data_IF_599225432119
#
_entry.id   IF_599225432119
#
_cell.length_a   1.000
_cell.length_b   1.000
_cell.length_c   1.000
_cell.angle_alpha   90.00
_cell.angle_beta   90.00
_cell.angle_gamma   90.00
#
_symmetry.space_group_name_H-M   'P 1'
#
loop_
_entity.id
_entity.type
_entity.pdbx_description
1 polymer ?
#
# COMPACT_ATOMS: atom_id res chain seq x y z
N UNK A 1 -19.35 21.42 -1.34
CA UNK A 1 -20.19 20.55 -2.36
C UNK A 1 -18.67 20.17 -2.87
N UNK A 2 -19.19 18.66 -3.60
CA UNK A 2 -17.93 18.10 -3.67
C UNK A 2 -18.12 17.59 -5.44
N UNK A 3 -17.25 18.12 -6.11
CA UNK A 3 -17.55 17.83 -7.64
C UNK A 3 -17.06 16.58 -8.60
N UNK A 4 -16.93 15.65 -8.56
CA UNK A 4 -16.83 14.25 -9.16
C UNK A 4 -16.79 13.58 -10.75
N UNK A 5 -17.91 14.73 -11.54
CA UNK A 5 -18.16 14.49 -12.16
C UNK A 5 -17.25 15.33 -13.61
N UNK A 6 -16.70 16.52 -12.87
CA UNK A 6 -15.36 16.89 -13.81
C UNK A 6 -14.25 16.11 -13.90
N UNK A 7 -13.70 15.90 -15.56
CA UNK A 7 -12.71 14.94 -15.36
C UNK A 7 -11.64 16.36 -15.33
N UNK A 8 -10.94 15.53 -14.99
CA UNK A 8 -8.86 16.61 -14.07
C UNK A 8 -8.38 15.77 -15.04
N UNK A 9 -7.63 16.28 -16.38
CA UNK A 9 -6.77 15.83 -17.17
C UNK A 9 -5.47 15.90 -16.49
N UNK A 10 -4.82 14.76 -15.64
CA UNK A 10 -3.32 14.07 -15.31
C UNK A 10 -2.17 14.20 -16.12
N UNK A 11 -2.10 13.91 -17.44
CA UNK A 11 -1.45 14.15 -18.22
C UNK A 11 -0.21 14.92 -18.20
N UNK A 12 0.83 14.34 -18.24
CA UNK A 12 2.22 15.68 -18.70
C UNK A 12 1.97 16.31 -17.30
N UNK A 13 1.45 15.68 -15.94
CA UNK A 13 1.66 16.00 -14.40
C UNK A 13 2.41 15.11 -13.46
N UNK A 14 3.50 14.21 -14.27
CA UNK A 14 4.34 13.21 -13.76
C UNK A 14 3.39 12.41 -13.15
N UNK A 15 2.47 12.14 -13.07
CA UNK A 15 1.46 10.58 -12.74
C UNK A 15 2.07 9.36 -13.61
N UNK A 16 1.99 8.30 -12.50
CA UNK A 16 2.56 6.86 -13.12
C UNK A 16 1.54 6.55 -13.48
N UNK A 17 0.67 6.44 -12.93
CA UNK A 17 -0.86 6.20 -13.69
C UNK A 17 -1.38 6.32 -15.18
N UNK A 18 -0.95 7.82 -15.82
CA UNK A 18 -1.24 8.30 -16.88
C UNK A 18 -0.04 7.87 -17.21
N UNK A 19 0.86 8.85 -17.19
CA UNK A 19 2.19 9.16 -18.21
C UNK A 19 2.88 8.05 -18.03
N UNK A 20 3.20 6.98 -17.48
CA UNK A 20 3.87 5.65 -17.84
C UNK A 20 2.89 4.18 -18.44
N UNK A 21 1.58 4.57 -18.90
CA UNK A 21 0.91 3.82 -19.57
C UNK A 21 1.40 3.02 -20.73
N UNK A 22 1.90 3.82 -22.09
CA UNK A 22 2.72 3.70 -23.03
C UNK A 22 4.11 2.84 -22.58
N UNK A 23 4.99 3.31 -21.92
CA UNK A 23 5.98 2.79 -21.08
C UNK A 23 5.96 1.54 -20.61
N UNK A 24 4.74 1.21 -19.93
CA UNK A 24 4.38 -0.43 -19.63
C UNK A 24 3.78 -1.23 -20.37
N UNK A 25 2.45 -0.94 -21.17
CA UNK A 25 2.21 -1.29 -21.68
C UNK A 25 2.15 -1.72 -23.27
N UNK A 26 2.65 -0.85 -23.81
CA UNK A 26 3.09 -0.16 -25.73
C UNK A 26 2.41 0.90 -25.80
N UNK A 27 2.43 1.09 -27.18
CA UNK A 27 2.42 1.94 -27.75
C UNK A 27 0.56 2.21 -27.85
N UNK A 28 0.18 0.50 -28.54
CA UNK A 28 -1.42 0.60 -28.33
C UNK A 28 -1.93 1.32 -27.25
N UNK A 29 -1.79 1.09 -26.03
CA UNK A 29 -2.49 1.63 -25.14
C UNK A 29 -2.75 3.22 -24.64
N UNK A 30 -1.95 3.91 -25.60
CA UNK A 30 -1.86 5.40 -26.15
C UNK A 30 -3.27 5.76 -25.37
N UNK A 31 -4.39 5.67 -26.16
CA UNK A 31 -6.03 5.77 -25.70
C UNK A 31 -6.79 4.98 -24.34
N UNK A 32 -6.01 4.23 -24.19
CA UNK A 32 -6.67 3.06 -23.03
C UNK A 32 -6.98 3.60 -21.68
N UNK A 33 -8.24 3.38 -21.11
CA UNK A 33 -8.43 4.11 -19.97
C UNK A 33 -7.87 3.17 -18.44
N UNK A 34 -6.45 4.53 -17.83
CA UNK A 34 -5.58 3.31 -16.88
C UNK A 34 -6.40 2.87 -15.42
N UNK A 35 -6.62 2.14 -15.63
CA UNK A 35 -6.93 1.33 -14.16
C UNK A 35 -5.93 0.55 -13.61
N UNK A 36 -4.42 0.17 -14.20
CA UNK A 36 -3.60 -0.12 -13.08
C UNK A 36 -2.85 0.35 -11.81
N UNK A 37 -3.27 1.62 -11.55
CA UNK A 37 -2.37 2.13 -10.54
C UNK A 37 -4.28 2.42 -9.50
N UNK A 38 -3.96 2.01 -8.16
CA UNK A 38 -5.12 2.37 -7.37
C UNK A 38 -5.35 3.86 -6.51
N UNK A 39 -4.62 4.65 -7.33
CA UNK A 39 -4.97 6.17 -7.23
C UNK A 39 -6.25 6.65 -7.76
N UNK A 40 -6.94 7.49 -6.84
CA UNK A 40 -8.24 8.07 -7.48
C UNK A 40 -7.73 9.04 -8.31
N UNK A 41 -8.83 9.37 -9.29
CA UNK A 41 -9.05 10.27 -10.45
C UNK A 41 -9.56 11.62 -9.88
N UNK A 42 -9.92 11.34 -8.87
CA UNK A 42 -11.39 12.15 -8.15
C UNK A 42 -10.22 13.53 -7.50
N UNK A 43 -10.72 14.54 -7.74
CA UNK A 43 -10.33 16.06 -6.74
C UNK A 43 -10.48 15.58 -5.05
N UNK A 44 -9.31 15.89 -4.71
CA UNK A 44 -8.74 15.98 -2.94
C UNK A 44 -10.21 16.71 -2.41
N UNK A 45 -10.53 16.54 -1.16
CA UNK A 45 -11.20 17.30 -0.13
C UNK A 45 -10.62 18.82 -0.29
N UNK A 46 -11.62 19.82 -0.73
CA UNK A 46 -11.24 21.19 -0.33
C UNK A 46 -10.38 21.40 0.87
N UNK A 47 -11.00 21.09 1.62
CA UNK A 47 -10.78 21.64 3.60
C UNK A 47 -9.11 20.40 3.27
N UNK A 48 -9.04 19.42 2.68
CA UNK A 48 -7.24 19.05 2.61
C UNK A 48 -6.31 19.69 1.95
N UNK A 49 -6.61 20.45 0.70
CA UNK A 49 -6.31 21.13 -0.28
C UNK A 49 -5.92 22.47 0.07
N UNK A 50 -6.44 23.62 0.93
CA UNK A 50 -6.44 24.53 1.66
C UNK A 50 -5.82 24.39 2.76
N UNK A 51 -5.52 23.18 3.51
CA UNK A 51 -4.79 23.17 4.73
C UNK A 51 -3.42 22.84 4.54
N UNK A 52 -2.95 22.03 3.35
CA UNK A 52 -1.38 22.03 2.56
C UNK A 52 -0.98 23.41 1.79
N UNK A 53 -2.05 24.04 1.22
CA UNK A 53 -2.00 25.76 0.64
C UNK A 53 -1.23 26.62 1.77
N UNK A 54 -2.24 26.63 2.67
CA UNK A 54 -1.85 26.99 4.27
C UNK A 54 -0.20 27.10 4.33
N UNK A 55 0.08 25.84 4.63
CA UNK A 55 1.52 24.83 5.28
C UNK A 55 2.17 25.24 3.98
N UNK A 56 1.89 25.74 2.65
CA UNK A 56 2.99 25.63 1.86
C UNK A 56 3.56 27.50 1.95
N UNK A 57 2.57 28.01 2.19
CA UNK A 57 2.28 29.59 2.27
C UNK A 57 3.61 29.97 3.51
N UNK A 58 3.85 29.07 4.29
CA UNK A 58 4.74 29.59 5.26
C UNK A 58 6.34 28.85 4.24
N UNK A 59 7.23 29.90 4.06
CA UNK A 59 8.30 29.84 3.21
C UNK A 59 9.66 28.84 4.36
N UNK A 60 9.26 28.74 5.03
CA UNK A 60 10.16 27.82 6.15
C UNK A 60 9.90 26.08 6.10
N UNK A 61 10.47 25.28 5.43
CA UNK A 61 10.83 24.03 5.56
C UNK A 61 11.42 22.79 6.47
N UNK A 62 11.52 23.20 8.04
CA UNK A 62 12.47 22.77 8.51
C UNK A 62 12.07 20.88 9.49
N UNK A 63 12.53 20.86 9.96
CA UNK A 63 12.41 19.46 11.15
C UNK A 63 10.97 19.32 11.32
N UNK A 64 9.88 18.57 11.49
CA UNK A 64 8.70 19.21 12.24
C UNK A 64 8.35 17.97 13.06
N UNK A 65 7.53 18.49 13.96
CA UNK A 65 7.25 17.38 15.05
C UNK A 65 5.39 16.21 14.25
N UNK A 66 5.19 15.52 14.80
CA UNK A 66 4.27 14.59 15.07
C UNK A 66 3.35 15.43 15.79
N UNK A 67 2.24 16.55 15.25
CA UNK A 67 1.52 16.68 16.99
C UNK A 67 0.60 15.71 17.83
N UNK A 68 0.56 16.08 18.63
CA UNK A 68 -0.32 14.95 19.52
C UNK A 68 -2.12 15.13 18.62
N UNK A 69 -2.21 15.55 18.29
CA UNK A 69 -3.71 16.34 17.43
C UNK A 69 -3.66 14.60 16.23
N UNK A 70 -2.76 14.93 16.02
CA UNK A 70 -2.23 13.75 14.56
C UNK A 70 -2.86 12.13 15.10
N UNK A 71 -2.25 12.18 16.18
CA UNK A 71 -2.41 10.69 16.71
C UNK A 71 -3.79 10.28 17.54
N UNK A 72 -4.21 11.61 18.42
CA UNK A 72 -5.70 11.63 18.97
C UNK A 72 -6.62 11.57 17.37
N UNK A 73 -6.18 12.23 16.24
CA UNK A 73 -7.38 12.11 15.02
C UNK A 73 -7.34 10.22 14.62
N UNK A 74 -6.22 9.50 14.51
CA UNK A 74 -6.07 8.29 13.73
C UNK A 74 -6.85 7.33 14.72
N UNK A 75 -6.32 7.70 16.19
CA UNK A 75 -7.08 7.00 17.26
C UNK A 75 -8.91 7.22 17.28
N UNK A 76 -9.42 8.33 17.35
CA UNK A 76 -10.43 8.78 16.99
C UNK A 76 -11.31 7.55 15.94
N UNK A 77 -10.81 7.97 14.76
CA UNK A 77 -11.17 7.47 13.45
C UNK A 77 -10.98 5.85 13.30
N UNK A 78 -10.16 5.05 13.61
CA UNK A 78 -9.99 3.90 14.39
C UNK A 78 -11.45 3.32 15.11
N UNK A 79 -11.82 3.80 16.18
CA UNK A 79 -12.58 3.56 17.44
C UNK A 79 -14.00 3.91 16.67
N UNK A 80 -14.03 4.99 16.00
CA UNK A 80 -15.44 5.23 15.12
C UNK A 80 -15.89 4.14 13.97
N UNK A 81 -14.91 3.42 13.52
CA UNK A 81 -15.21 2.78 12.14
C UNK A 81 -14.75 1.62 12.07
N UNK A 82 -13.93 0.94 13.12
CA UNK A 82 -13.36 -0.17 13.51
C UNK A 82 -14.02 -1.07 14.99
N UNK A 83 -14.28 -0.41 15.62
CA UNK A 83 -14.56 -0.34 17.61
C UNK A 83 -13.10 -0.34 17.69
N UNK A 84 -12.13 0.07 17.61
CA UNK A 84 -10.52 -0.66 17.89
C UNK A 84 -9.97 1.14 19.11
N UNK A 85 -9.80 0.53 19.59
CA UNK A 85 -9.39 1.58 20.75
C UNK A 85 -8.09 1.16 20.81
N UNK A 86 -6.89 2.02 20.08
CA UNK A 86 -5.49 2.08 20.11
C UNK A 86 -5.38 3.79 20.64
N UNK A 87 -4.70 3.37 21.93
CA UNK A 87 -3.84 4.37 22.60
C UNK A 87 -2.59 5.27 21.33
N UNK A 88 -2.74 6.75 22.01
CA UNK A 88 -2.08 7.43 21.08
C UNK A 88 -0.28 7.48 20.95
N UNK A 89 -0.15 6.65 22.04
CA UNK A 89 1.57 6.52 22.43
C UNK A 89 1.45 5.03 21.90
N UNK A 90 0.91 4.08 21.26
CA UNK A 90 1.20 3.00 20.48
C UNK A 90 1.40 3.25 18.91
N UNK A 91 1.12 4.39 18.35
CA UNK A 91 1.55 4.53 16.76
C UNK A 91 2.85 5.12 16.86
N UNK A 92 3.40 3.88 15.67
CA UNK A 92 4.95 4.59 15.07
C UNK A 92 4.67 5.70 13.40
N UNK A 93 5.01 6.44 13.29
CA UNK A 93 5.20 7.47 11.94
C UNK A 93 5.99 6.22 11.04
N UNK A 94 5.55 6.45 9.94
CA UNK A 94 6.25 6.28 8.75
C UNK A 94 5.50 6.62 7.60
N UNK A 95 6.60 6.88 6.60
CA UNK A 95 6.07 7.67 5.68
C UNK A 95 5.25 6.81 4.56
N UNK A 96 5.19 5.58 4.29
CA UNK A 96 4.42 4.85 3.40
C UNK A 96 4.78 3.54 3.78
N UNK A 97 3.55 2.69 3.58
CA UNK A 97 3.36 1.56 4.16
C UNK A 97 4.20 0.11 3.22
N UNK A 98 5.05 0.55 2.25
CA UNK A 98 6.08 -0.07 1.75
C UNK A 98 7.08 0.24 2.09
N UNK A 99 7.27 1.23 3.00
CA UNK A 99 8.56 1.72 4.13
C UNK A 99 8.53 1.22 5.47
N UNK A 100 7.35 1.03 5.81
CA UNK A 100 6.99 0.51 7.37
C UNK A 100 7.39 -1.08 7.07
N UNK A 101 6.79 -2.11 5.82
CA UNK A 101 7.08 -3.24 5.41
C UNK A 101 8.75 -3.81 5.58
N UNK A 102 9.11 -2.38 4.90
CA UNK A 102 11.06 -2.49 4.65
C UNK A 102 11.38 -2.56 6.17
N UNK A 103 11.29 -1.76 7.00
CA UNK A 103 11.34 -1.73 8.31
C UNK A 103 11.11 -2.63 9.29
N UNK A 104 9.92 -3.42 8.82
CA UNK A 104 9.57 -4.31 9.32
C UNK A 104 10.19 -6.00 9.65
N UNK A 105 11.07 -6.09 8.03
CA UNK A 105 11.75 -7.12 7.60
C UNK A 105 12.81 -6.68 8.26
N UNK A 106 13.28 -5.77 8.04
CA UNK A 106 14.80 -5.41 8.65
C UNK A 106 14.94 -5.72 10.50
N UNK A 107 14.03 -5.43 11.56
CA UNK A 107 13.56 -5.56 12.21
C UNK A 107 13.67 -6.83 12.99
N UNK A 108 12.47 -7.85 12.37
CA UNK A 108 11.88 -9.19 12.57
C UNK A 108 12.75 -10.09 11.73
N UNK A 109 13.87 -10.15 10.60
CA UNK A 109 14.21 -11.41 10.51
C UNK A 109 15.92 -10.56 9.78
N UNK A 110 16.71 -11.86 9.59
CA UNK A 110 17.77 -11.62 8.78
C UNK A 110 17.57 -11.89 7.48
N UNK A 111 19.08 -11.51 6.36
CA UNK A 111 19.29 -11.66 5.54
C UNK A 111 18.97 -13.11 5.17
N UNK A 112 18.54 -13.81 4.06
CA UNK A 112 18.52 -14.88 3.46
C UNK A 112 17.09 -15.44 4.15
N UNK A 113 16.52 -15.19 5.51
CA UNK A 113 15.42 -15.55 6.11
C UNK A 113 13.88 -15.90 4.70
N UNK A 114 13.58 -16.69 5.26
CA UNK A 114 12.06 -16.79 4.49
C UNK A 114 10.95 -15.90 4.97
N UNK A 115 10.46 -15.03 3.86
CA UNK A 115 8.82 -14.45 3.97
C UNK A 115 8.00 -15.05 3.24
N UNK A 116 7.03 -15.54 4.08
CA UNK A 116 5.58 -15.96 3.34
C UNK A 116 5.04 -14.50 3.18
N UNK A 117 4.59 -14.95 1.75
CA UNK A 117 3.26 -14.12 1.31
C UNK A 117 2.07 -14.25 0.78
N UNK A 118 1.33 -14.33 1.05
CA UNK A 118 -0.11 -15.11 0.02
C UNK A 118 -0.27 -14.47 -1.07
N UNK A 119 -0.74 -15.09 -2.10
CA UNK A 119 -0.86 -14.63 -3.74
C UNK A 119 -2.42 -14.49 -4.04
N UNK A 120 -3.37 -14.05 -5.12
CA UNK A 120 -2.54 -12.62 -5.17
C UNK A 120 -2.49 -11.70 -4.68
N UNK A 121 -0.92 -10.74 -4.66
CA UNK A 121 -0.48 -10.06 -3.73
C UNK A 121 -0.18 -8.70 -4.41
N UNK A 122 -0.07 -7.07 -4.28
CA UNK A 122 0.52 -6.20 -4.71
C UNK A 122 1.89 -6.59 -4.45
N UNK A 123 2.37 -6.17 -6.25
CA UNK A 123 3.67 -6.37 -6.66
C UNK A 123 4.77 -5.86 -5.90
N UNK A 124 4.43 -4.73 -5.29
CA UNK A 124 5.93 -4.06 -4.49
C UNK A 124 6.29 -4.30 -2.98
N UNK A 125 4.79 -4.99 -2.52
CA UNK A 125 5.66 -5.89 -1.50
C UNK A 125 6.15 -7.15 -0.99
N UNK A 126 5.91 -8.03 -2.67
CA UNK A 126 6.84 -9.27 -2.90
C UNK A 126 8.27 -8.62 -3.59
N UNK A 127 8.55 -7.34 -4.07
CA UNK A 127 9.59 -7.17 -4.62
C UNK A 127 10.54 -6.19 -3.23
N UNK A 128 9.53 -5.74 -2.31
CA UNK A 128 10.66 -5.30 -1.01
C UNK A 128 11.01 -6.24 -0.26
N UNK A 129 10.26 -7.89 0.22
CA UNK A 129 11.11 -9.35 0.03
C UNK A 129 12.69 -9.15 -0.21
N UNK A 130 12.28 -9.41 -2.00
CA UNK A 130 13.69 -9.63 -2.12
C UNK A 130 14.65 -8.60 -2.07
N UNK A 131 14.53 -7.45 -2.98
CA UNK A 131 14.90 -6.35 -2.18
C UNK A 131 15.74 -5.60 -0.88
N UNK A 132 15.05 -6.32 0.45
CA UNK A 132 15.56 -6.53 1.51
C UNK A 132 16.25 -7.39 1.78
N UNK A 133 16.70 -8.55 0.67
CA UNK A 133 17.84 -10.00 0.84
C UNK A 133 16.59 -11.07 1.25
N UNK A 134 15.58 -10.69 1.59
CA UNK A 134 14.93 -11.97 1.87
C UNK A 134 14.24 -13.21 0.82
N UNK A 135 14.03 -14.34 0.93
CA UNK A 135 13.53 -15.49 0.86
C UNK A 135 12.10 -15.31 0.28
N UNK A 136 11.58 -15.40 -0.77
CA UNK A 136 10.08 -14.95 -1.14
C UNK A 136 9.62 -16.16 -1.24
N UNK A 137 8.54 -16.58 -0.52
CA UNK A 137 8.21 -17.67 0.02
C UNK A 137 6.29 -17.52 -0.86
N UNK A 138 5.51 -17.99 -1.55
CA UNK A 138 4.18 -17.62 -1.91
C UNK A 138 3.54 -18.79 -1.72
N UNK A 139 1.94 -18.02 -1.16
CA UNK A 139 1.83 -19.26 -0.68
C UNK A 139 0.23 -18.75 -2.04
N UNK A 140 -0.53 -19.53 -2.57
CA UNK A 140 -1.56 -18.76 -3.61
C UNK A 140 -2.90 -19.08 -2.46
N UNK A 141 -3.32 -17.87 -2.91
CA UNK A 141 -5.05 -18.24 -2.08
C UNK A 141 -5.81 -19.48 -3.19
N UNK A 142 -6.74 -19.74 -2.52
CA UNK A 142 -8.01 -20.59 -2.98
C UNK A 142 -9.10 -19.42 -3.39
N UNK A 143 -9.70 -19.21 -4.44
CA UNK A 143 -10.62 -18.33 -4.95
C UNK A 143 -12.05 -19.77 -4.87
N UNK A 144 -12.72 -19.24 -4.17
CA UNK A 144 -14.04 -19.95 -4.20
C UNK A 144 -14.63 -19.91 -5.52
N UNK A 145 -16.13 -20.86 -5.45
CA UNK A 145 -17.27 -20.62 -6.34
C UNK A 145 -17.97 -19.19 -5.96
N UNK A 146 -18.13 -18.50 -4.62
CA UNK A 146 -18.74 -17.34 -4.37
C UNK A 146 -17.64 -15.99 -4.31
N UNK A 147 -16.16 -16.36 -5.27
CA UNK A 147 -15.69 -15.50 -5.20
C UNK A 147 -14.35 -15.35 -4.22
N UNK A 148 -14.90 -15.44 -3.15
CA UNK A 148 -14.29 -15.19 -1.94
C UNK A 148 -12.97 -16.04 -1.70
N UNK A 149 -11.86 -15.88 -1.61
CA UNK A 149 -10.01 -16.28 -1.46
C UNK A 149 -10.60 -16.39 0.12
N UNK A 150 -9.37 -17.41 -0.01
CA UNK A 150 -9.27 -18.81 1.17
C UNK A 150 -8.24 -18.94 1.19
N UNK A 151 -7.40 -19.52 2.47
CA UNK A 151 -6.10 -19.74 2.74
C UNK A 151 -6.06 -21.15 2.06
N UNK A 152 -6.80 -22.12 2.48
CA UNK A 152 -6.88 -23.76 2.37
C UNK A 152 -7.84 -23.78 1.10
N UNK A 153 -7.78 -24.58 0.27
CA UNK A 153 -9.08 -24.94 -1.00
C UNK A 153 -8.28 -26.13 -1.58
N UNK A 154 -9.10 -26.78 -2.65
CA UNK A 154 -8.33 -27.78 -3.41
C UNK A 154 -6.87 -27.25 -4.21
N UNK A 155 -6.41 -28.21 -4.19
CA UNK A 155 -4.77 -27.92 -4.48
C UNK A 155 -4.08 -26.78 -4.09
N UNK A 156 -4.16 -26.33 -2.76
CA UNK A 156 -3.79 -25.14 -2.20
C UNK A 156 -3.53 -25.63 -0.51
N UNK A 157 -2.64 -25.45 0.06
CA UNK A 157 -2.75 -25.66 1.58
C UNK A 157 -1.75 -25.20 1.98
N UNK A 158 -1.90 -24.12 3.19
CA UNK A 158 -0.62 -23.54 4.39
C UNK A 158 0.10 -24.10 4.70
N UNK A 159 -0.15 -25.82 5.16
CA UNK A 159 0.66 -26.20 6.06
C UNK A 159 1.43 -27.17 4.80
N UNK A 160 1.41 -27.36 3.94
CA UNK A 160 2.09 -28.53 2.50
C UNK A 160 3.19 -27.36 2.35
N UNK A 161 2.83 -25.85 1.85
CA UNK A 161 3.86 -24.86 1.72
C UNK A 161 4.67 -24.36 2.71
N UNK A 162 4.33 -24.71 4.02
CA UNK A 162 5.16 -24.18 5.06
C UNK A 162 6.25 -25.54 5.44
N UNK A 163 5.74 -26.75 5.05
CA UNK A 163 6.50 -28.42 5.10
C UNK A 163 7.75 -28.24 3.84
N UNK A 164 6.94 -27.76 3.02
CA UNK A 164 7.90 -27.93 1.51
C UNK A 164 9.01 -27.08 1.77
N UNK A 165 8.83 -26.16 2.46
CA UNK A 165 10.04 -24.86 2.36
C UNK A 165 10.84 -25.52 4.13
N UNK A 166 10.68 -26.23 4.41
CA UNK A 166 11.21 -26.60 5.61
C UNK A 166 12.27 -27.89 4.95
N UNK A 167 11.99 -28.48 4.13
CA UNK A 167 12.65 -29.55 3.16
C UNK A 167 13.93 -28.96 2.79
N UNK A 168 13.87 -27.56 1.89
CA UNK A 168 14.71 -27.21 1.14
C UNK A 168 15.67 -25.85 1.92
N UNK A 169 15.13 -26.20 3.10
CA UNK A 169 16.31 -24.79 4.29
C UNK A 169 17.53 -26.11 4.76
#
# INVERSE_FOLDING_TARGET
HFDFDTIIDRRGRHAVKTDLTTLVFGAHAADALPLWVADMDLPICPRIQAAILERAAHPIFGYTIQPAAMWAAASAWLRAHHGWDVAPDAFVFSATVVSSFCNLLHLLTAPGDAVLVMTPLYAPLQASVKGCGRRLVCHSLHRGDDDAYRIDGPGTSLEQTLDDEREDA
#
